data_IF_993818147441
#
_entry.id   IF_993818147441
#
_cell.length_a   1.000
_cell.length_b   1.000
_cell.length_c   1.000
_cell.angle_alpha   90.00
_cell.angle_beta   90.00
_cell.angle_gamma   90.00
#
_symmetry.space_group_name_H-M   'P 1'
#
loop_
_entity.id
_entity.type
_entity.pdbx_description
1 polymer ?
#
# COMPACT_ATOMS: atom_id res chain seq x y z
N UNK A 1 22.33 -7.89 -11.57
CA UNK A 1 21.54 -8.30 -11.47
C UNK A 1 20.09 -7.75 -12.12
N UNK A 2 19.00 -8.49 -12.24
CA UNK A 2 17.88 -7.68 -12.46
C UNK A 2 16.98 -7.35 -11.57
N UNK A 3 16.41 -6.01 -11.57
CA UNK A 3 16.19 -5.29 -10.37
C UNK A 3 14.42 -4.82 -11.11
N UNK A 4 13.62 -4.48 -10.22
CA UNK A 4 12.65 -3.90 -10.67
C UNK A 4 12.64 -2.23 -11.17
N UNK A 5 13.16 -1.76 -10.06
CA UNK A 5 13.11 -0.59 -10.53
C UNK A 5 14.68 0.22 -10.32
N UNK A 6 14.73 1.15 -11.14
CA UNK A 6 16.01 2.23 -10.96
C UNK A 6 15.52 3.56 -10.61
N UNK A 7 16.72 4.13 -9.54
CA UNK A 7 16.56 5.07 -9.49
C UNK A 7 17.26 6.33 -9.84
N UNK A 8 17.23 7.12 -10.64
CA UNK A 8 17.80 8.30 -10.80
C UNK A 8 17.71 9.47 -9.94
N UNK A 9 18.91 9.95 -9.35
CA UNK A 9 18.67 10.82 -8.54
C UNK A 9 19.68 11.76 -8.39
N UNK A 10 19.90 13.17 -7.35
CA UNK A 10 20.93 13.78 -7.26
C UNK A 10 21.36 13.76 -5.99
N UNK A 11 23.01 14.03 -5.64
CA UNK A 11 23.25 14.01 -4.49
C UNK A 11 22.69 15.45 -3.70
N UNK A 12 21.89 15.82 -3.06
CA UNK A 12 20.71 17.03 -2.76
C UNK A 12 19.57 15.98 -2.53
N UNK A 13 18.82 15.16 -3.34
CA UNK A 13 17.51 14.74 -3.28
C UNK A 13 17.77 13.52 -2.82
N UNK A 14 19.13 12.86 -2.15
CA UNK A 14 19.30 11.82 -1.30
C UNK A 14 18.32 11.19 -0.49
N UNK A 15 18.27 12.40 0.21
CA UNK A 15 17.27 11.79 1.38
C UNK A 15 15.76 11.14 0.81
N UNK A 16 15.13 11.81 -0.34
CA UNK A 16 14.03 11.52 -0.89
C UNK A 16 14.47 9.75 -1.76
N UNK A 17 15.47 9.78 -2.54
CA UNK A 17 16.40 8.36 -3.00
C UNK A 17 16.29 7.44 -1.94
N UNK A 18 16.62 7.30 -1.27
CA UNK A 18 17.22 6.38 0.19
C UNK A 18 15.42 6.01 0.44
N UNK A 19 14.43 7.07 1.02
CA UNK A 19 12.66 6.99 1.40
C UNK A 19 12.48 6.11 0.57
N UNK A 20 12.51 6.51 -0.79
CA UNK A 20 11.60 5.36 -2.07
C UNK A 20 12.50 4.25 -2.26
N UNK A 21 13.47 3.99 -1.88
CA UNK A 21 14.67 2.95 -1.93
C UNK A 21 13.65 1.90 -1.14
N UNK A 22 13.48 2.60 0.22
CA UNK A 22 13.27 1.57 1.41
C UNK A 22 11.84 1.33 1.69
N UNK A 23 10.91 2.23 0.57
CA UNK A 23 9.51 1.98 0.22
C UNK A 23 9.28 1.19 -0.91
N UNK A 24 10.26 0.89 -1.40
CA UNK A 24 10.23 -0.28 -2.82
C UNK A 24 10.70 -1.63 -1.90
N UNK A 25 11.80 -1.55 -1.34
CA UNK A 25 12.14 -2.86 -0.31
C UNK A 25 11.01 -3.29 0.51
N UNK A 26 10.50 -2.89 1.42
CA UNK A 26 9.37 -2.77 2.50
C UNK A 26 7.82 -3.24 1.51
N UNK A 27 7.82 -3.18 0.09
CA UNK A 27 7.09 -3.69 -0.81
C UNK A 27 7.56 -4.84 -1.96
N UNK A 28 8.58 -5.20 -1.15
CA UNK A 28 9.57 -6.33 -1.70
C UNK A 28 9.75 -6.20 -3.35
N UNK A 29 9.89 -4.99 -3.67
CA UNK A 29 10.76 -4.52 -4.94
C UNK A 29 12.00 -4.48 -5.11
N UNK A 30 13.02 -4.90 -5.84
CA UNK A 30 14.42 -4.75 -6.03
C UNK A 30 14.77 -3.46 -6.70
N UNK A 31 14.81 -2.18 -6.12
CA UNK A 31 15.13 -0.62 -6.40
C UNK A 31 16.75 -1.23 -5.90
N UNK A 32 17.57 -0.86 -7.37
CA UNK A 32 18.63 0.12 -7.38
C UNK A 32 18.89 1.60 -6.92
N UNK A 33 19.66 2.05 -6.26
CA UNK A 33 20.28 3.39 -6.84
C UNK A 33 21.78 3.12 -6.53
N UNK A 34 22.06 4.85 -6.89
CA UNK A 34 23.89 4.62 -7.09
C UNK A 34 23.81 5.22 -5.77
N UNK A 35 24.48 5.11 -4.39
CA UNK A 35 24.70 4.75 -2.73
C UNK A 35 26.51 5.71 -3.25
N UNK A 36 26.05 6.86 -2.48
CA UNK A 36 27.94 7.33 -2.13
C UNK A 36 28.57 6.48 -1.15
N UNK A 37 27.94 5.44 -0.41
CA UNK A 37 28.90 4.58 0.13
C UNK A 37 28.84 3.25 0.25
N UNK A 38 29.07 2.53 -0.65
CA UNK A 38 29.53 1.21 -0.65
C UNK A 38 28.71 0.10 -0.43
N UNK A 39 27.28 0.57 -0.48
CA UNK A 39 26.68 -0.47 -0.33
C UNK A 39 25.60 -1.06 -1.96
N UNK A 40 26.82 -1.51 -2.74
CA UNK A 40 26.46 -1.57 -3.81
C UNK A 40 27.05 -1.46 -5.20
N UNK A 41 28.16 -0.66 -4.80
CA UNK A 41 29.22 0.12 -5.78
C UNK A 41 30.21 -1.27 -5.55
N UNK A 42 30.76 -2.25 -6.37
CA UNK A 42 32.03 -3.22 -6.35
C UNK A 42 33.04 -2.50 -7.02
N UNK A 43 34.27 -2.76 -6.40
CA UNK A 43 35.45 -1.85 -6.87
C UNK A 43 36.01 -1.94 -8.30
N UNK A 44 35.09 -3.22 -9.01
CA UNK A 44 34.88 -3.86 -10.22
C UNK A 44 33.51 -4.24 -10.59
N UNK A 45 33.27 -4.02 -11.88
CA UNK A 45 33.77 -2.78 -12.60
C UNK A 45 33.62 -1.46 -12.45
N UNK A 46 33.90 -0.66 -13.00
CA UNK A 46 33.81 1.09 -12.88
C UNK A 46 32.52 1.26 -12.54
N UNK A 47 32.39 2.56 -11.99
CA UNK A 47 31.02 2.84 -11.58
C UNK A 47 30.08 2.94 -12.57
N UNK A 48 30.60 3.61 -13.80
CA UNK A 48 29.96 4.09 -14.92
C UNK A 48 29.74 2.69 -15.66
N UNK A 49 30.07 1.78 -15.45
CA UNK A 49 29.91 0.25 -16.28
C UNK A 49 28.65 -0.25 -15.26
N UNK A 50 28.79 -0.31 -14.05
CA UNK A 50 27.73 -0.54 -12.83
C UNK A 50 26.48 0.34 -12.87
N UNK A 51 26.18 1.32 -12.85
CA UNK A 51 25.46 2.53 -13.42
C UNK A 51 24.75 1.95 -15.30
N UNK A 52 25.43 2.04 -15.82
CA UNK A 52 24.70 1.66 -16.98
C UNK A 52 24.29 0.15 -17.03
N UNK A 53 24.81 -0.98 -16.47
CA UNK A 53 24.10 -2.36 -16.14
C UNK A 53 22.86 -2.12 -15.45
N UNK A 54 23.08 -1.15 -14.23
CA UNK A 54 21.76 -1.03 -13.69
C UNK A 54 20.68 -0.44 -14.31
N UNK A 55 20.75 0.49 -15.15
CA UNK A 55 19.59 1.30 -15.43
C UNK A 55 19.62 0.27 -16.97
N UNK A 56 20.01 -0.27 -17.52
CA UNK A 56 19.67 -1.40 -18.61
C UNK A 56 18.95 -2.92 -18.19
N UNK A 57 19.75 -3.41 -16.74
CA UNK A 57 19.02 -4.19 -16.08
C UNK A 57 17.70 -4.56 -15.09
N UNK A 58 17.22 -3.02 -15.07
CA UNK A 58 16.11 -2.67 -14.12
C UNK A 58 14.79 -2.64 -15.40
N UNK A 59 13.64 -2.69 -14.60
CA UNK A 59 12.44 -2.91 -15.44
C UNK A 59 11.71 -1.59 -15.64
N UNK A 60 12.16 -1.13 -14.88
CA UNK A 60 11.16 0.46 -15.07
C UNK A 60 12.29 1.75 -14.11
N UNK A 61 12.07 3.08 -14.26
CA UNK A 61 13.09 3.91 -14.53
C UNK A 61 12.19 5.01 -13.51
N UNK A 62 12.63 5.43 -12.46
CA UNK A 62 12.11 6.25 -11.44
C UNK A 62 13.42 7.10 -11.60
N UNK A 63 12.82 8.88 -12.10
CA UNK A 63 13.81 9.95 -11.95
C UNK A 63 13.15 10.74 -11.03
N UNK A 64 13.65 10.65 -9.86
CA UNK A 64 13.71 11.93 -9.10
C UNK A 64 13.77 13.48 -9.47
N UNK A 65 13.18 13.95 -9.80
CA UNK A 65 13.54 15.10 -10.85
C UNK A 65 13.31 16.69 -9.64
N UNK A 66 14.03 17.35 -9.44
CA UNK A 66 14.36 18.96 -9.00
C UNK A 66 14.85 19.67 -9.53
N UNK A 67 15.43 20.84 -9.17
CA UNK A 67 15.87 21.93 -9.92
C UNK A 67 17.72 21.48 -9.46
N UNK A 68 18.17 20.87 -8.76
CA UNK A 68 19.65 20.09 -8.83
C UNK A 68 19.33 19.02 -10.02
N UNK A 69 18.62 17.99 -10.43
CA UNK A 69 18.67 16.97 -11.35
C UNK A 69 18.54 17.89 -12.83
N UNK A 70 17.48 18.93 -12.96
CA UNK A 70 17.71 20.03 -14.03
C UNK A 70 19.00 20.69 -14.40
N UNK A 71 19.60 20.52 -13.44
CA UNK A 71 21.27 21.34 -13.73
C UNK A 71 22.58 20.13 -13.88
N UNK A 72 22.31 18.78 -13.44
CA UNK A 72 22.96 17.41 -13.45
C UNK A 72 23.27 17.09 -15.32
N UNK A 73 24.51 16.84 -15.44
CA UNK A 73 24.55 16.71 -16.89
C UNK A 73 25.23 14.97 -16.75
N UNK A 74 25.04 14.91 -15.08
CA UNK A 74 24.86 12.92 -15.02
C UNK A 74 23.64 12.71 -15.26
N UNK A 75 22.77 13.04 -15.08
CA UNK A 75 21.27 12.78 -15.18
C UNK A 75 21.01 12.69 -16.97
N UNK A 76 21.17 13.41 -17.44
CA UNK A 76 21.06 13.36 -19.07
C UNK A 76 21.57 12.40 -19.65
N UNK A 77 22.85 12.25 -19.13
CA UNK A 77 23.57 10.47 -19.58
C UNK A 77 23.01 9.55 -18.94
N UNK A 78 22.16 9.21 -17.76
CA UNK A 78 21.55 7.94 -17.51
C UNK A 78 20.21 8.26 -18.32
N UNK A 79 19.71 9.16 -18.77
CA UNK A 79 17.97 8.96 -19.58
C UNK A 79 18.80 8.96 -20.91
N UNK A 80 19.92 8.96 -21.20
CA UNK A 80 20.28 8.68 -22.61
C UNK A 80 20.45 7.17 -22.64
N UNK A 81 20.87 6.44 -21.72
CA UNK A 81 21.30 5.12 -21.45
C UNK A 81 19.59 4.55 -21.02
N UNK A 82 18.77 5.06 -21.42
CA UNK A 82 17.65 4.51 -21.15
C UNK A 82 17.22 4.05 -22.61
N UNK A 83 16.35 3.06 -23.12
CA UNK A 83 15.78 2.41 -24.24
C UNK A 83 14.52 3.20 -24.43
N UNK A 84 13.78 4.21 -25.38
CA UNK A 84 12.71 4.85 -25.75
C UNK A 84 11.21 3.84 -25.38
N UNK A 85 11.48 2.69 -25.01
CA UNK A 85 10.30 1.51 -24.56
C UNK A 85 10.28 1.84 -22.75
N UNK A 86 11.86 2.23 -22.17
CA UNK A 86 11.61 1.81 -20.63
C UNK A 86 10.48 2.50 -19.83
N UNK A 87 10.12 1.72 -18.91
CA UNK A 87 8.47 2.70 -18.73
C UNK A 87 9.58 3.53 -17.93
N UNK A 88 8.51 4.98 -17.25
CA UNK A 88 9.16 5.56 -17.04
C UNK A 88 8.35 6.54 -15.93
N UNK A 89 8.72 6.48 -14.65
CA UNK A 89 8.05 7.41 -13.47
C UNK A 89 8.67 8.66 -12.80
N UNK A 90 8.36 9.58 -13.22
CA UNK A 90 8.84 10.83 -12.70
C UNK A 90 8.07 11.48 -11.36
N UNK A 91 8.77 11.66 -10.44
CA UNK A 91 8.37 12.27 -9.17
C UNK A 91 9.14 13.76 -9.27
N UNK A 92 8.28 14.66 -9.37
CA UNK A 92 8.82 16.24 -8.98
C UNK A 92 8.87 16.67 -7.46
N UNK A 93 9.87 17.41 -7.48
CA UNK A 93 9.71 17.77 -5.88
C UNK A 93 9.54 19.30 -6.25
N UNK A 94 9.52 20.02 -7.12
CA UNK A 94 9.52 21.61 -7.27
C UNK A 94 9.36 21.72 -8.99
N UNK A 95 8.82 22.83 -8.98
CA UNK A 95 8.25 23.36 -10.68
C UNK A 95 9.27 23.85 -11.49
N UNK A 96 10.49 23.30 -11.29
CA UNK A 96 11.58 23.73 -12.14
C UNK A 96 11.18 23.50 -13.34
N UNK A 97 11.21 24.23 -14.67
CA UNK A 97 11.23 23.61 -15.75
C UNK A 97 12.50 23.26 -16.43
N UNK A 98 12.17 21.72 -17.86
CA UNK A 98 12.75 20.97 -17.97
C UNK A 98 13.72 22.22 -18.41
N UNK A 99 15.17 22.09 -18.91
CA UNK A 99 16.14 22.62 -19.72
C UNK A 99 16.01 21.93 -21.13
N UNK A 100 16.20 22.47 -21.95
CA UNK A 100 15.91 22.03 -23.71
C UNK A 100 16.53 20.66 -23.84
N UNK A 101 17.51 20.17 -23.22
CA UNK A 101 17.88 19.02 -23.62
C UNK A 101 17.18 18.30 -22.47
N UNK A 102 16.67 18.17 -21.63
CA UNK A 102 15.72 17.05 -20.80
C UNK A 102 14.98 16.85 -20.86
N UNK A 103 14.00 18.41 -21.47
CA UNK A 103 12.58 18.13 -21.90
C UNK A 103 12.32 17.44 -23.49
N UNK A 104 13.44 17.24 -24.55
CA UNK A 104 13.13 15.99 -25.68
C UNK A 104 12.52 14.90 -24.65
N UNK A 105 13.49 14.54 -23.66
CA UNK A 105 13.33 13.02 -22.95
C UNK A 105 11.76 13.05 -22.11
N UNK A 106 11.93 14.34 -21.45
CA UNK A 106 10.95 13.93 -20.43
C UNK A 106 9.55 14.38 -20.57
N UNK A 107 9.54 15.50 -21.96
CA UNK A 107 7.84 16.30 -22.25
C UNK A 107 7.58 14.65 -22.55
N UNK A 108 5.59 15.03 -22.08
CA UNK A 108 4.59 13.91 -22.35
C UNK A 108 4.99 13.05 -21.27
N UNK A 109 5.85 12.87 -20.53
CA UNK A 109 5.58 11.50 -19.27
C UNK A 109 5.25 12.43 -18.28
N UNK A 110 3.75 11.51 -17.74
CA UNK A 110 2.89 12.07 -16.68
C UNK A 110 3.90 12.13 -15.58
N UNK A 111 3.67 12.90 -14.35
CA UNK A 111 4.58 12.81 -13.42
C UNK A 111 3.85 12.88 -12.35
N UNK A 112 4.29 12.50 -10.62
CA UNK A 112 3.58 12.59 -9.44
C UNK A 112 4.38 13.92 -8.87
N UNK A 113 3.65 14.98 -8.46
CA UNK A 113 4.16 16.64 -8.12
C UNK A 113 4.22 15.66 -6.31
N UNK A 114 5.29 16.14 -5.86
CA UNK A 114 5.85 15.86 -4.28
C UNK A 114 5.34 17.47 -3.61
N UNK A 115 4.60 17.34 -2.37
CA UNK A 115 3.99 18.67 -1.81
C UNK A 115 5.52 18.54 -0.95
N UNK A 116 5.97 20.05 -0.52
CA UNK A 116 6.97 20.42 -0.01
C UNK A 116 7.37 20.23 1.21
N UNK A 117 6.02 19.55 2.33
CA UNK A 117 6.25 19.77 3.19
C UNK A 117 6.05 17.87 3.69
N UNK A 118 5.33 17.13 2.88
CA UNK A 118 5.22 15.85 3.00
C UNK A 118 5.04 14.93 1.55
N UNK A 119 6.49 14.35 1.59
CA UNK A 119 6.84 13.29 0.26
C UNK A 119 5.75 11.92 0.57
N UNK A 120 4.91 11.87 1.92
CA UNK A 120 4.25 10.33 1.68
C UNK A 120 3.42 10.04 0.74
N UNK A 121 2.89 11.31 0.45
CA UNK A 121 1.41 10.93 -0.53
C UNK A 121 2.07 10.56 -1.88
N UNK A 122 2.91 11.26 -2.14
CA UNK A 122 3.72 11.54 -3.61
C UNK A 122 4.31 10.51 -3.49
N UNK A 123 4.86 9.75 -2.82
CA UNK A 123 5.84 8.09 -3.01
C UNK A 123 4.74 6.64 -2.49
N UNK A 124 3.87 7.35 -2.08
CA UNK A 124 2.66 5.94 -1.94
C UNK A 124 2.13 6.04 -3.56
N UNK A 125 2.06 7.26 -4.44
CA UNK A 125 1.03 7.42 -5.69
C UNK A 125 2.63 7.15 -6.70
N UNK A 126 3.76 7.14 -6.53
CA UNK A 126 4.73 6.77 -7.14
C UNK A 126 5.39 5.10 -6.95
N UNK A 127 4.64 4.16 -5.87
CA UNK A 127 4.51 3.04 -6.20
C UNK A 127 3.38 2.63 -6.76
N UNK A 128 2.73 3.03 -6.86
CA UNK A 128 1.36 2.62 -7.46
C UNK A 128 1.77 2.62 -8.93
N UNK A 129 2.08 3.98 -9.54
CA UNK A 129 2.55 4.04 -10.89
C UNK A 129 3.78 2.99 -11.27
N UNK A 130 4.51 2.91 -10.41
CA UNK A 130 5.65 1.55 -11.03
C UNK A 130 5.21 0.28 -10.95
N UNK A 131 3.68 0.14 -10.14
CA UNK A 131 3.77 -1.50 -9.63
C UNK A 131 2.78 -1.43 -10.86
N UNK A 132 1.85 -0.73 -11.42
CA UNK A 132 1.14 -0.37 -12.46
C UNK A 132 1.84 -0.72 -13.64
N UNK A 133 3.09 0.16 -14.18
CA UNK A 133 3.78 -0.42 -14.92
C UNK A 133 4.62 -1.45 -15.40
N UNK A 134 4.91 -2.17 -14.17
CA UNK A 134 5.20 -3.38 -14.24
C UNK A 134 4.41 -4.53 -15.14
N UNK A 135 2.73 -4.43 -14.00
CA UNK A 135 1.90 -4.73 -14.61
C UNK A 135 1.41 -4.73 -16.10
N UNK A 136 1.58 -3.54 -16.51
CA UNK A 136 1.37 -3.46 -17.99
C UNK A 136 2.49 -4.11 -18.53
N UNK A 137 3.76 -3.98 -18.52
CA UNK A 137 4.92 -4.19 -19.40
C UNK A 137 5.73 -5.59 -18.84
N UNK A 138 5.70 -6.25 -17.56
CA UNK A 138 6.22 -7.65 -17.36
C UNK A 138 4.83 -8.47 -17.19
N UNK A 139 3.82 -8.87 -17.43
CA UNK A 139 3.07 -9.66 -17.44
C UNK A 139 3.48 -11.08 -16.95
N UNK A 140 3.07 -11.57 -15.80
CA UNK A 140 3.32 -12.79 -15.08
C UNK A 140 5.01 -12.31 -14.32
N UNK A 141 5.59 -11.17 -13.99
CA UNK A 141 6.42 -11.07 -12.79
C UNK A 141 5.29 -11.21 -11.59
N UNK A 142 5.88 -12.27 -10.74
CA UNK A 142 5.49 -12.64 -9.28
C UNK A 142 6.25 -10.75 -8.54
N UNK A 143 5.39 -9.91 -8.88
CA UNK A 143 5.55 -8.44 -7.86
C UNK A 143 4.75 -9.48 -6.87
N UNK A 144 5.49 -8.33 -5.54
CA UNK A 144 4.77 -8.33 -4.13
C UNK A 144 3.13 -7.96 -3.95
N UNK A 145 2.43 -8.65 -4.71
CA UNK A 145 1.17 -8.54 -5.13
C UNK A 145 0.02 -8.08 -3.97
N UNK A 146 0.23 -9.32 -2.92
CA UNK A 146 -0.35 -9.67 -1.79
C UNK A 146 -0.36 -7.79 -0.98
N UNK A 147 1.00 -7.29 -0.81
CA UNK A 147 0.93 -6.07 -0.27
C UNK A 147 0.83 -5.01 -0.34
N UNK A 148 0.84 -4.61 -1.79
CA UNK A 148 -0.32 -3.46 -2.50
C UNK A 148 -1.66 -3.35 -2.31
N UNK A 149 -2.13 -4.89 -2.81
CA UNK A 149 -3.47 -4.80 -3.12
C UNK A 149 -4.05 -4.90 -1.72
N UNK A 150 -3.55 -5.57 -0.45
CA UNK A 150 -3.93 -4.96 0.86
C UNK A 150 -3.71 -3.35 0.82
N UNK A 151 -2.91 -2.71 0.77
CA UNK A 151 -2.66 -0.91 0.97
C UNK A 151 -3.59 -0.58 0.10
N UNK A 152 -3.84 -0.85 -0.97
CA UNK A 152 -4.68 0.19 -1.86
C UNK A 152 -6.83 -0.75 -1.20
N UNK A 153 -6.87 -1.51 -1.22
CA UNK A 153 -7.74 -2.06 -0.47
C UNK A 153 -8.00 -0.79 0.95
N UNK A 154 -6.94 -0.78 1.43
CA UNK A 154 -7.59 -0.14 3.12
C UNK A 154 -7.57 1.54 2.46
N UNK A 155 -6.37 1.66 1.62
CA UNK A 155 -6.74 3.23 1.14
C UNK A 155 -8.05 4.06 0.58
N UNK A 156 -8.49 2.87 -0.37
CA UNK A 156 -9.74 2.85 -0.77
C UNK A 156 -11.20 2.71 0.22
N UNK A 157 -10.57 1.94 1.19
CA UNK A 157 -11.68 1.94 2.29
C UNK A 157 -11.99 3.49 3.21
N UNK A 158 -10.41 3.62 3.42
CA UNK A 158 -10.62 5.05 4.09
C UNK A 158 -11.11 6.17 3.46
N UNK A 159 -10.70 6.21 2.29
CA UNK A 159 -11.82 7.19 1.00
C UNK A 159 -13.29 6.68 0.58
N UNK A 160 -13.69 5.46 1.93
CA UNK A 160 -15.12 5.45 1.62
C UNK A 160 -15.85 4.63 0.64
N UNK A 161 -14.69 4.36 -0.47
CA UNK A 161 -14.73 3.73 -2.03
C UNK A 161 -15.26 2.19 -1.93
N UNK A 162 -15.97 1.99 -0.92
CA UNK A 162 -16.38 0.58 -0.04
C UNK A 162 -16.64 -0.25 -1.44
N UNK A 163 -17.27 -0.37 -2.14
CA UNK A 163 -17.78 -1.11 -3.67
C UNK A 163 -15.84 -1.22 -4.11
N UNK A 164 -14.86 -1.00 -4.22
CA UNK A 164 -13.81 -1.00 -4.91
C UNK A 164 -12.68 -1.55 -3.99
N UNK A 165 -13.19 -0.83 -2.71
CA UNK A 165 -12.39 -1.69 -1.89
C UNK A 165 -12.13 -3.43 -1.67
N UNK A 166 -14.01 -3.77 -1.13
CA UNK A 166 -14.50 -4.71 -1.62
C UNK A 166 -13.41 -5.89 -2.59
N UNK A 167 -13.50 -5.15 -3.69
CA UNK A 167 -13.20 -6.25 -5.14
C UNK A 167 -12.06 -5.99 -4.64
N UNK A 168 -10.76 -4.96 -4.57
CA UNK A 168 -9.45 -5.06 -4.05
C UNK A 168 -8.59 -6.29 -2.77
N UNK A 169 -9.82 -6.28 -1.99
CA UNK A 169 -9.27 -6.80 -0.55
C UNK A 169 -9.89 -8.29 -0.85
N UNK A 170 -10.75 -8.77 -1.94
CA UNK A 170 -11.47 -9.89 -1.90
C UNK A 170 -10.42 -10.63 -3.00
N UNK A 171 -9.71 -9.83 -3.89
CA UNK A 171 -8.17 -10.58 -4.43
C UNK A 171 -7.41 -10.56 -3.29
N UNK A 172 -6.77 -9.52 -2.61
CA UNK A 172 -5.54 -10.15 -1.90
C UNK A 172 -6.52 -11.22 -0.60
N UNK A 173 -7.19 -11.43 -0.33
CA UNK A 173 -7.81 -13.10 0.29
C UNK A 173 -7.56 -13.70 -0.12
N UNK A 174 -7.84 -13.78 -1.39
CA UNK A 174 -7.36 -15.00 -2.15
C UNK A 174 -6.29 -15.48 -2.99
N UNK A 175 -5.49 -14.66 -2.50
CA UNK A 175 -3.40 -14.35 -2.53
C UNK A 175 -3.17 -15.21 -1.46
N UNK A 176 -3.39 -14.55 -0.28
CA UNK A 176 -2.99 -14.56 0.95
C UNK A 176 -3.91 -14.97 1.82
N UNK A 177 -4.79 -15.83 1.93
CA UNK A 177 -5.83 -16.26 2.64
C UNK A 177 -5.95 -16.48 4.02
N UNK A 178 -4.20 -16.49 4.53
CA UNK A 178 -4.09 -16.98 6.48
C UNK A 178 -3.51 -15.51 7.13
N UNK A 179 -4.00 -14.52 6.14
CA UNK A 179 -3.75 -13.05 6.77
C UNK A 179 -5.02 -12.67 6.80
N UNK A 180 -5.00 -12.51 8.47
CA UNK A 180 -6.15 -11.84 9.29
C UNK A 180 -6.98 -10.72 9.12
N UNK A 181 -5.59 -9.49 8.93
CA UNK A 181 -5.84 -8.32 8.62
C UNK A 181 -6.66 -8.00 7.11
N UNK A 182 -6.41 -8.74 6.31
CA UNK A 182 -7.25 -9.11 4.84
C UNK A 182 -8.48 -9.32 5.31
N UNK A 183 -9.23 -10.52 5.47
CA UNK A 183 -10.24 -10.45 6.07
C UNK A 183 -11.08 -9.05 6.99
N UNK A 184 -10.20 -8.89 7.81
CA UNK A 184 -11.04 -7.66 8.42
C UNK A 184 -11.24 -6.30 7.95
N UNK A 185 -9.84 -6.26 7.15
CA UNK A 185 -10.55 -5.05 6.24
C UNK A 185 -11.28 -5.30 5.17
N UNK A 186 -11.50 -6.22 4.64
CA UNK A 186 -12.66 -7.20 3.58
C UNK A 186 -14.26 -6.68 4.44
N UNK A 187 -14.10 -7.18 5.54
CA UNK A 187 -15.62 -7.20 6.58
C UNK A 187 -16.17 -5.51 6.61
N UNK A 188 -14.95 -5.05 7.21
CA UNK A 188 -15.10 -3.52 7.60
C UNK A 188 -15.92 -2.91 5.82
N UNK A 189 -15.14 -2.98 4.62
CA UNK A 189 -15.34 -2.56 3.58
C UNK A 189 -16.91 -2.76 3.23
N UNK A 190 -17.32 -4.13 3.32
CA UNK A 190 -18.54 -5.26 2.93
C UNK A 190 -19.88 -4.54 4.37
N UNK A 191 -18.88 -3.99 5.16
CA UNK A 191 -19.71 -3.26 6.21
C UNK A 191 -20.28 -1.89 5.54
N UNK A 192 -19.45 -1.18 5.15
CA UNK A 192 -19.74 -0.34 4.57
C UNK A 192 -19.72 1.51 5.26
N UNK A 193 -19.78 1.16 6.26
CA UNK A 193 -19.90 2.01 7.37
C UNK A 193 -21.48 2.35 7.87
N UNK A 194 -22.39 1.14 7.09
CA UNK A 194 -23.84 0.83 7.52
C UNK A 194 -23.91 0.29 8.75
N UNK A 195 -25.51 1.20 9.21
CA UNK A 195 -25.63 0.19 10.88
C UNK A 195 -25.89 -1.15 10.43
N UNK A 196 -25.05 -2.14 11.08
CA UNK A 196 -25.18 -3.39 10.87
C UNK A 196 -26.50 -4.01 11.41
N UNK A 197 -27.20 -3.61 12.44
CA UNK A 197 -28.85 -3.81 12.36
C UNK A 197 -29.45 -3.62 11.49
N UNK A 198 -29.05 -2.81 10.47
CA UNK A 198 -30.35 -3.27 9.40
C UNK A 198 -29.81 -3.79 7.62
N UNK A 199 -28.79 -4.68 8.27
CA UNK A 199 -28.35 -5.52 6.92
C UNK A 199 -29.06 -6.26 7.24
N UNK A 200 -29.11 -6.91 5.81
CA UNK A 200 -29.63 -8.50 5.32
C UNK A 200 -29.06 -10.03 6.33
N UNK A 201 -29.68 -10.83 6.01
CA UNK A 201 -29.02 -11.81 7.51
C UNK A 201 -28.38 -12.89 6.09
N UNK A 202 -28.63 -12.45 5.16
CA UNK A 202 -27.65 -13.02 3.84
C UNK A 202 -26.25 -12.00 3.85
N UNK A 203 -25.92 -11.27 3.65
CA UNK A 203 -24.74 -10.55 3.97
C UNK A 203 -23.83 -11.13 5.58
N UNK A 204 -24.96 -10.62 6.84
CA UNK A 204 -24.33 -10.87 8.22
C UNK A 204 -23.63 -12.65 7.86
N UNK A 205 -24.25 -13.98 7.45
CA UNK A 205 -23.49 -14.36 7.74
C UNK A 205 -22.55 -14.75 7.07
N UNK A 206 -22.62 -13.90 5.83
CA UNK A 206 -21.54 -13.83 4.54
C UNK A 206 -20.04 -13.50 5.43
N UNK A 207 -20.34 -12.23 6.49
CA UNK A 207 -19.43 -11.60 7.00
C UNK A 207 -18.90 -12.91 7.84
N UNK A 208 -20.02 -13.32 8.74
CA UNK A 208 -19.65 -14.09 9.85
C UNK A 208 -18.55 -15.55 8.80
N UNK A 209 -18.68 -15.82 7.84
CA UNK A 209 -18.31 -17.20 7.23
C UNK A 209 -16.83 -16.88 6.82
N UNK A 210 -16.76 -15.56 6.55
CA UNK A 210 -15.24 -14.87 6.45
C UNK A 210 -14.43 -14.49 7.63
N UNK A 211 -15.17 -14.03 9.13
CA UNK A 211 -14.80 -13.85 9.91
C UNK A 211 -14.07 -15.06 11.14
N UNK A 212 -15.17 -15.80 11.15
CA UNK A 212 -15.32 -17.69 12.31
C UNK A 212 -13.87 -18.10 11.76
N UNK A 213 -13.78 -18.37 10.75
CA UNK A 213 -12.53 -19.27 10.37
C UNK A 213 -11.39 -18.83 10.93
N UNK A 214 -10.93 -17.53 11.02
CA UNK A 214 -9.95 -16.99 11.42
C UNK A 214 -9.96 -15.78 12.44
N UNK A 215 -11.14 -16.23 13.65
CA UNK A 215 -11.11 -15.65 14.80
C UNK A 215 -10.84 -16.51 16.13
N UNK A 216 -10.36 -16.05 17.26
CA UNK A 216 -10.17 -17.13 18.52
C UNK A 216 -8.64 -17.55 18.78
N UNK A 217 -7.36 -16.31 18.39
CA UNK A 217 -6.50 -16.67 18.63
C UNK A 217 -6.30 -15.12 19.83
N UNK A 218 -5.26 -14.95 20.63
CA UNK A 218 -5.51 -13.76 21.57
C UNK A 218 -4.58 -12.65 20.57
N UNK A 219 -3.79 -13.28 19.36
CA UNK A 219 -3.76 -12.24 18.37
C UNK A 219 -4.12 -11.93 17.40
N UNK A 220 -5.43 -12.44 17.49
CA UNK A 220 -6.45 -12.13 16.52
C UNK A 220 -7.55 -11.61 17.43
N UNK A 221 -7.83 -11.03 18.17
CA UNK A 221 -8.78 -10.19 18.85
C UNK A 221 -9.09 -9.01 18.81
N UNK A 222 -8.94 -8.55 17.61
CA UNK A 222 -9.49 -7.54 17.36
C UNK A 222 -10.40 -8.10 15.89
N UNK A 223 -10.49 -8.99 15.40
CA UNK A 223 -11.26 -10.29 14.37
C UNK A 223 -12.59 -10.80 15.33
N UNK A 224 -12.19 -11.05 16.54
CA UNK A 224 -13.51 -11.95 17.67
C UNK A 224 -14.38 -10.66 17.53
N UNK A 225 -13.56 -9.32 18.43
CA UNK A 225 -14.26 -8.10 18.49
C UNK A 225 -14.85 -7.94 17.49
N UNK A 226 -14.72 -7.87 16.26
CA UNK A 226 -15.63 -7.32 15.26
C UNK A 226 -17.01 -7.97 14.34
N UNK A 227 -16.53 -9.50 15.07
CA UNK A 227 -17.24 -10.55 15.04
C UNK A 227 -18.39 -10.33 15.88
N UNK A 228 -17.88 -10.04 17.58
CA UNK A 228 -18.89 -9.72 18.76
C UNK A 228 -19.88 -8.69 18.44
N UNK A 229 -19.22 -7.39 17.71
CA UNK A 229 -19.89 -6.46 17.30
C UNK A 229 -20.93 -6.82 16.55
N UNK A 230 -20.22 -7.77 15.47
CA UNK A 230 -21.54 -7.68 14.20
C UNK A 230 -23.23 -8.81 14.77
N UNK A 231 -22.53 -9.66 15.80
CA UNK A 231 -23.75 -10.72 16.13
C UNK A 231 -24.41 -9.72 17.09
N UNK A 232 -23.71 -9.09 18.30
CA UNK A 232 -24.66 -8.20 19.03
C UNK A 232 -25.64 -7.18 18.57
N UNK A 233 -25.29 -6.55 17.37
CA UNK A 233 -25.60 -5.46 16.78
C UNK A 233 -26.90 -5.80 15.84
N UNK A 234 -26.64 -7.43 15.12
CA UNK A 234 -27.31 -7.48 14.25
C UNK A 234 -28.44 -8.83 14.70
N UNK A 235 -28.16 -9.56 15.51
CA UNK A 235 -29.11 -10.86 16.22
C UNK A 235 -29.61 -9.93 17.45
N UNK A 236 -28.88 -9.30 18.04
CA UNK A 236 -29.34 -9.20 19.90
C UNK A 236 -30.20 -7.95 19.58
N UNK A 237 -29.88 -7.14 19.02
CA UNK A 237 -30.33 -5.89 18.31
C UNK A 237 -31.90 -5.82 17.55
N UNK A 238 -31.93 -7.25 17.04
CA UNK A 238 -33.19 -7.30 16.58
C UNK A 238 -33.94 -8.22 17.08
N UNK A 239 -33.16 -8.94 18.18
CA UNK A 239 -34.05 -9.69 19.26
C UNK A 239 -34.02 -11.19 18.66
N UNK A 240 -33.38 -11.45 17.81
CA UNK A 240 -32.76 -12.56 17.34
C UNK A 240 -31.60 -13.55 18.32
N UNK A 241 -31.76 -15.06 18.31
CA UNK A 241 -31.18 -15.80 19.17
C UNK A 241 -29.46 -15.73 18.11
N UNK A 242 -29.28 -15.12 19.56
CA UNK A 242 -27.34 -15.35 18.78
C UNK A 242 -26.81 -16.92 18.24
N UNK A 243 -26.02 -16.44 17.08
CA UNK A 243 -25.44 -18.25 17.39
C UNK A 243 -23.98 -18.36 17.72
N UNK A 244 -23.61 -19.60 18.29
CA UNK A 244 -22.77 -20.16 18.77
C UNK A 244 -21.60 -19.61 17.94
N UNK A 245 -20.54 -19.40 18.45
CA UNK A 245 -20.06 -18.61 20.07
C UNK A 245 -20.69 -17.55 20.38
N UNK A 246 -21.22 -17.07 21.32
CA UNK A 246 -21.92 -16.36 21.97
C UNK A 246 -20.85 -15.18 22.17
N UNK A 247 -21.43 -13.63 21.92
CA UNK A 247 -20.86 -12.42 22.38
C UNK A 247 -19.78 -12.72 23.34
N UNK A 248 -20.09 -13.08 24.61
CA UNK A 248 -18.88 -13.56 25.68
C UNK A 248 -17.88 -14.26 25.54
N UNK A 249 -18.37 -15.30 24.76
CA UNK A 249 -16.91 -16.06 24.62
C UNK A 249 -16.43 -15.29 23.52
N UNK A 250 -16.37 -14.75 22.16
CA UNK A 250 -16.16 -13.89 21.68
C UNK A 250 -15.46 -12.88 22.24
N UNK A 251 -15.56 -12.14 23.00
CA UNK A 251 -14.73 -10.68 23.50
C UNK A 251 -14.12 -11.28 24.62
N UNK A 252 -13.97 -12.59 25.63
CA UNK A 252 -12.96 -13.17 26.52
C UNK A 252 -11.63 -13.33 26.04
N UNK A 253 -11.10 -12.83 27.11
CA UNK A 253 -9.27 -12.46 27.21
C UNK A 253 -9.09 -11.47 25.92
N UNK A 254 -9.71 -11.34 25.23
CA UNK A 254 -9.53 -9.93 24.04
C UNK A 254 -8.61 -8.94 24.53
N UNK A 255 -7.39 -8.75 24.33
CA UNK A 255 -6.74 -7.46 24.22
C UNK A 255 -6.91 -6.78 23.26
N UNK A 256 -6.77 -5.57 22.88
CA UNK A 256 -6.76 -4.73 21.31
C UNK A 256 -5.27 -4.28 21.56
N UNK A 257 -5.07 -3.80 20.26
CA UNK A 257 -3.77 -2.72 20.12
C UNK A 257 -4.71 -1.52 19.79
N UNK A 258 -4.03 -0.35 20.16
CA UNK A 258 -4.29 1.16 19.58
C UNK A 258 -4.70 1.80 18.90
N UNK A 259 -3.60 0.42 17.72
CA UNK A 259 -3.98 1.10 16.38
C UNK A 259 -5.39 0.84 15.93
N UNK A 260 -5.46 -0.83 16.47
CA UNK A 260 -7.13 -2.00 15.56
C UNK A 260 -8.16 -0.94 16.36
N UNK A 261 -8.16 -0.53 17.89
CA UNK A 261 -9.38 0.24 18.32
C UNK A 261 -9.63 1.29 17.76
N UNK A 262 -8.64 2.59 16.84
CA UNK A 262 -8.65 3.44 15.97
C UNK A 262 -9.11 2.99 15.08
N UNK A 263 -9.04 2.03 14.06
CA UNK A 263 -9.49 1.75 12.64
C UNK A 263 -11.01 1.14 12.86
N UNK A 264 -11.39 0.60 13.88
CA UNK A 264 -12.73 -0.14 14.80
C UNK A 264 -13.39 1.10 14.41
N UNK A 265 -13.59 1.84 15.46
CA UNK A 265 -13.95 3.19 15.91
C UNK A 265 -14.26 4.27 14.27
N UNK A 266 -13.05 4.47 13.63
CA UNK A 266 -13.30 5.03 12.37
C UNK A 266 -14.54 4.35 11.46
N UNK A 267 -14.38 3.04 11.44
CA UNK A 267 -15.35 2.19 10.43
C UNK A 267 -16.92 1.88 10.68
N UNK A 268 -16.89 1.62 12.07
CA UNK A 268 -18.24 1.11 12.72
C UNK A 268 -19.06 2.43 13.11
N UNK A 269 -20.63 2.29 13.32
CA UNK A 269 -21.60 3.52 13.21
C UNK A 269 -21.35 3.59 14.90
N UNK A 270 -21.64 5.03 15.04
CA UNK A 270 -21.59 5.71 16.86
C UNK A 270 -22.04 4.53 17.28
N UNK A 271 -23.59 4.56 17.64
CA UNK A 271 -23.97 3.54 18.55
C UNK A 271 -23.56 2.42 18.58
N UNK A 272 -22.62 1.90 17.62
CA UNK A 272 -22.11 0.52 17.92
C UNK A 272 -20.83 0.74 19.00
N UNK A 273 -20.01 2.44 18.86
CA UNK A 273 -19.00 2.20 19.58
C UNK A 273 -19.15 2.29 20.83
N UNK A 274 -20.32 3.05 21.41
CA UNK A 274 -20.72 3.44 22.76
C UNK A 274 -20.88 2.01 23.72
N UNK A 275 -21.04 1.05 23.04
CA UNK A 275 -21.34 0.09 23.44
C UNK A 275 -20.67 -0.91 23.90
N UNK A 276 -19.40 -1.20 22.87
CA UNK A 276 -17.82 -1.86 23.16
C UNK A 276 -17.33 -0.71 23.75
N UNK A 277 -17.21 0.63 24.11
CA UNK A 277 -16.59 1.22 24.60
C UNK A 277 -15.33 0.75 25.53
N UNK A 278 -15.43 0.42 26.34
CA UNK A 278 -15.24 -0.67 27.29
C UNK A 278 -13.73 -1.23 26.97
N UNK A 279 -14.41 -2.08 25.41
CA UNK A 279 -13.15 -2.98 25.11
C UNK A 279 -12.28 -2.11 24.09
N UNK A 280 -12.56 -0.94 23.48
CA UNK A 280 -12.03 0.23 22.48
C UNK A 280 -11.16 1.53 23.40
N UNK A 281 -11.37 1.74 24.58
CA UNK A 281 -10.63 2.54 25.64
C UNK A 281 -9.62 1.71 26.22
N UNK A 282 -8.48 2.53 25.86
CA UNK A 282 -6.86 2.17 26.56
C UNK A 282 -6.66 2.99 27.50
#
# INVERSE_FOLDING_TARGET
MLHDVFISYTQPDRNVATYMHDLFQANQLKSWMALSGSNGIVMDPPFETQLVHAIRNSRIFVLIYSDYCNHSDDIIREIRQRNKQHPTVIIRLDDSRYRPDLSYYLEGIQYVKAAHHNLYPAACRVLQEVIKKLQEHFPGLNLPTDKLLFYNGVKLLDDRKYNRSVATLAQYTEIDPDNCDGWFYLALATIGGRKIRKMTLQEVQRLEAMLLPVSGTKETGFISLLLAIIRQSYYAGNGFIVPAPGIEALVDGVVLVREEALVLVMHIDESERSRFQQFLAY
#
